data_IF_833389308223
#
_entry.id   IF_833389308223
#
_cell.length_a   1.000
_cell.length_b   1.000
_cell.length_c   1.000
_cell.angle_alpha   90.00
_cell.angle_beta   90.00
_cell.angle_gamma   90.00
#
_symmetry.space_group_name_H-M   'P 1'
#
loop_
_entity.id
_entity.type
_entity.pdbx_description
1 polymer ?
#
# COMPACT_ATOMS: atom_id res chain seq x y z
N UNK A 1 -1.54 -7.88 -11.47
CA UNK A 1 -2.99 -7.96 -10.87
C UNK A 1 -2.55 -9.21 -10.13
N UNK A 2 -3.07 -9.46 -8.73
CA UNK A 2 -3.16 -10.69 -7.61
C UNK A 2 -4.19 -10.80 -7.49
N UNK A 3 -5.28 -10.99 -7.84
CA UNK A 3 -6.18 -11.51 -7.44
C UNK A 3 -6.09 -13.07 -7.04
N UNK A 4 -5.02 -13.95 -7.32
CA UNK A 4 -4.76 -15.49 -6.60
C UNK A 4 -4.27 -15.21 -5.55
N UNK A 5 -3.83 -14.31 -4.94
CA UNK A 5 -3.41 -13.90 -4.02
C UNK A 5 -4.45 -13.74 -3.09
N UNK A 6 -5.31 -12.80 -3.88
CA UNK A 6 -6.40 -11.90 -2.93
C UNK A 6 -7.51 -12.68 -2.82
N UNK A 7 -7.86 -13.75 -3.21
CA UNK A 7 -9.25 -14.44 -3.52
C UNK A 7 -8.96 -15.35 -2.85
N UNK A 8 -8.91 -15.29 -0.86
CA UNK A 8 -8.37 -16.47 0.01
C UNK A 8 -9.60 -16.38 1.01
N UNK A 9 -10.44 -17.19 0.91
CA UNK A 9 -11.90 -17.97 2.22
C UNK A 9 -11.45 -17.45 3.30
N UNK A 10 -10.04 -17.52 4.01
CA UNK A 10 -9.22 -16.79 4.98
C UNK A 10 -8.44 -15.48 4.56
N UNK A 11 -8.75 -14.69 5.22
CA UNK A 11 -7.93 -13.27 5.03
C UNK A 11 -6.95 -13.02 5.88
N UNK A 12 -6.35 -13.72 6.68
CA UNK A 12 -4.88 -13.56 6.77
C UNK A 12 -3.89 -14.39 5.87
N UNK A 13 -4.23 -15.06 5.05
CA UNK A 13 -4.14 -15.57 4.12
C UNK A 13 -3.44 -14.87 2.77
N UNK A 14 -4.40 -13.87 2.94
CA UNK A 14 -4.45 -12.86 1.60
C UNK A 14 -3.34 -11.22 2.28
N UNK A 15 -3.52 -11.21 3.52
CA UNK A 15 -2.43 -10.41 4.13
C UNK A 15 -1.05 -11.17 3.94
N UNK A 16 -0.97 -12.24 4.42
CA UNK A 16 0.61 -12.71 4.21
C UNK A 16 0.75 -12.14 2.77
N UNK A 17 0.16 -12.14 2.25
CA UNK A 17 1.08 -12.38 0.54
C UNK A 17 1.17 -10.80 0.30
N UNK A 18 0.68 -9.67 0.72
CA UNK A 18 0.80 -8.61 0.45
C UNK A 18 1.95 -8.03 0.53
N UNK A 19 2.77 -8.15 1.06
CA UNK A 19 4.22 -7.88 1.32
C UNK A 19 4.97 -8.37 0.11
N UNK A 20 4.66 -9.57 -0.30
CA UNK A 20 5.27 -9.92 -1.83
C UNK A 20 4.94 -9.63 -3.00
N UNK A 21 3.84 -8.87 -3.12
CA UNK A 21 3.28 -8.03 -3.79
C UNK A 21 3.32 -6.41 -4.28
N UNK A 22 4.12 -5.84 -3.09
CA UNK A 22 4.25 -4.65 -2.76
C UNK A 22 5.85 -4.72 -3.09
N UNK A 23 6.75 -5.75 -2.97
CA UNK A 23 8.33 -6.05 -3.48
C UNK A 23 7.96 -6.17 -5.12
N UNK A 24 7.46 -6.52 -5.87
CA UNK A 24 6.76 -6.77 -7.42
C UNK A 24 6.60 -5.47 -8.07
N UNK A 25 5.54 -4.61 -6.90
CA UNK A 25 5.49 -3.15 -7.10
C UNK A 25 6.32 -2.07 -7.29
N UNK A 26 7.01 -2.49 -6.37
CA UNK A 26 8.48 -1.24 -6.17
C UNK A 26 10.04 -2.11 -6.92
N UNK A 27 9.58 -3.02 -7.61
CA UNK A 27 10.53 -3.59 -8.58
C UNK A 27 9.99 -2.87 -9.91
N UNK A 28 8.85 -2.91 -10.36
CA UNK A 28 8.15 -2.41 -11.45
C UNK A 28 8.46 -0.54 -11.27
N UNK A 29 8.27 0.22 -10.36
CA UNK A 29 8.44 1.37 -10.07
C UNK A 29 10.08 1.86 -10.52
N UNK A 30 11.00 0.84 -9.76
CA UNK A 30 12.24 0.78 -10.03
C UNK A 30 12.95 0.70 -11.30
N UNK A 31 11.89 -0.14 -12.35
CA UNK A 31 12.24 -0.36 -13.64
C UNK A 31 11.94 1.13 -14.58
N UNK A 32 10.48 1.43 -14.24
CA UNK A 32 10.21 2.85 -14.89
C UNK A 32 11.02 3.63 -14.85
N UNK A 33 11.35 3.76 -13.56
CA UNK A 33 12.85 5.19 -12.98
C UNK A 33 14.07 4.76 -13.86
N UNK A 34 14.30 3.56 -14.36
CA UNK A 34 15.63 3.15 -14.86
C UNK A 34 15.44 3.62 -16.48
N UNK A 35 14.38 3.87 -17.08
CA UNK A 35 13.80 3.81 -18.21
C UNK A 35 13.52 5.35 -18.03
N UNK A 36 13.77 6.44 -17.19
CA UNK A 36 13.57 7.41 -17.28
C UNK A 36 12.82 8.51 -16.73
N UNK A 37 11.42 7.57 -16.41
CA UNK A 37 10.37 8.12 -15.53
C UNK A 37 10.86 8.85 -13.96
N UNK A 38 9.82 9.73 -13.32
CA UNK A 38 10.21 10.89 -12.87
C UNK A 38 9.48 10.50 -11.99
N UNK A 39 10.06 9.87 -10.48
CA UNK A 39 9.75 9.40 -9.48
C UNK A 39 8.49 10.29 -8.74
N UNK A 40 8.67 11.38 -8.86
CA UNK A 40 7.88 12.44 -8.29
C UNK A 40 6.23 12.20 -9.24
N UNK A 41 6.17 11.75 -10.05
CA UNK A 41 5.11 11.71 -10.74
C UNK A 41 4.34 10.44 -10.91
N UNK A 42 5.10 9.72 -9.89
CA UNK A 42 4.57 8.26 -10.49
C UNK A 42 3.13 8.60 -8.68
N UNK A 43 2.00 7.96 -9.19
CA UNK A 43 1.58 7.74 -7.89
C UNK A 43 0.51 6.13 -7.78
N UNK A 44 0.55 6.20 -6.78
CA UNK A 44 -0.46 4.82 -6.67
C UNK A 44 -1.99 4.57 -5.96
N UNK A 45 -2.72 3.62 -6.08
CA UNK A 45 -3.91 4.27 -5.27
C UNK A 45 -4.13 2.85 -5.34
N UNK A 46 -4.59 2.38 -3.69
CA UNK A 46 -4.92 1.44 -3.47
C UNK A 46 -6.20 1.24 -2.39
N UNK A 47 -7.02 0.11 -2.18
CA UNK A 47 -8.07 0.18 -1.78
C UNK A 47 -7.92 -1.19 -0.57
N UNK A 48 -8.52 -1.28 0.30
CA UNK A 48 -8.28 -1.92 1.40
C UNK A 48 -6.60 -2.79 1.56
N UNK A 49 -7.07 -3.74 1.35
CA UNK A 49 -5.83 -4.62 1.58
C UNK A 49 -4.37 -3.85 0.40
N UNK A 50 -4.84 -3.40 -0.65
CA UNK A 50 -4.38 -2.68 -1.39
C UNK A 50 -3.66 -1.78 -1.30
N UNK A 51 -4.17 -0.37 0.06
CA UNK A 51 -3.28 0.56 0.68
C UNK A 51 -2.54 0.62 1.27
N UNK A 52 -2.43 -0.71 2.12
CA UNK A 52 -1.24 -1.27 2.84
C UNK A 52 -0.08 -1.73 1.61
N UNK A 53 -0.46 -2.59 0.91
CA UNK A 53 0.81 -2.87 -0.55
C UNK A 53 0.75 -1.66 -1.69
N UNK A 54 0.44 -0.44 -1.54
CA UNK A 54 0.66 1.13 -1.57
C UNK A 54 1.92 1.29 -0.97
N UNK A 55 1.35 1.35 0.31
CA UNK A 55 2.82 1.93 1.15
C UNK A 55 3.63 0.81 1.38
N UNK A 56 3.74 -0.08 1.25
CA UNK A 56 4.77 -0.50 1.36
C UNK A 56 5.68 -0.60 0.33
N UNK A 57 4.86 -0.76 -1.17
CA UNK A 57 5.35 -0.21 -2.22
C UNK A 57 6.80 0.92 -2.32
N UNK A 58 5.61 2.14 -2.11
CA UNK A 58 6.38 3.50 -1.57
C UNK A 58 8.13 3.16 -0.85
N UNK A 59 7.73 2.72 0.11
CA UNK A 59 8.68 2.52 1.45
C UNK A 59 10.31 2.09 0.76
N UNK A 60 10.12 0.92 0.03
CA UNK A 60 11.15 -0.08 -0.62
C UNK A 60 11.54 0.54 -2.34
N UNK A 61 10.76 1.76 -2.65
CA UNK A 61 11.69 2.24 -3.64
C UNK A 61 12.46 3.20 -3.08
N UNK A 62 13.82 2.94 -3.77
CA UNK A 62 15.37 4.02 -3.42
C UNK A 62 14.91 5.60 -3.34
N UNK A 63 13.80 5.76 -4.04
CA UNK A 63 13.55 7.62 -4.44
C UNK A 63 12.06 7.20 -3.78
N UNK A 64 11.72 8.31 -3.30
CA UNK A 64 10.27 8.70 -2.71
C UNK A 64 9.92 8.94 -3.74
N UNK A 65 8.22 8.11 -4.68
CA UNK A 65 7.02 8.72 -5.40
C UNK A 65 6.47 9.74 -4.63
N UNK A 66 5.70 10.17 -6.02
CA UNK A 66 4.93 11.48 -5.83
C UNK A 66 3.82 11.11 -4.91
N UNK A 67 2.46 10.47 -4.83
CA UNK A 67 1.62 10.17 -4.02
C UNK A 67 0.90 8.94 -3.77
N UNK A 68 0.60 8.59 -3.07
CA UNK A 68 -0.52 7.79 -2.69
C UNK A 68 -1.63 8.01 -2.08
N UNK A 69 -2.60 7.34 -2.61
CA UNK A 69 -4.48 6.90 -2.04
C UNK A 69 -4.50 6.43 -1.68
N UNK A 70 -4.72 6.04 -0.51
CA UNK A 70 -5.47 4.84 0.69
C UNK A 70 -7.00 5.32 0.57
N UNK A 71 -7.67 4.16 -0.06
CA UNK A 71 -9.67 3.67 -0.41
C UNK A 71 -9.49 2.73 0.92
N UNK A 72 -10.23 3.60 1.90
CA UNK A 72 -10.46 2.58 3.00
C UNK A 72 -9.73 2.05 3.37
N UNK A 73 -8.31 1.75 4.29
CA UNK A 73 -7.33 0.81 4.41
C UNK A 73 -7.64 0.02 5.12
N UNK A 74 -7.49 -1.67 4.43
CA UNK A 74 -7.71 -2.71 6.21
C UNK A 74 -7.59 -2.75 7.61
N UNK A 75 -8.16 -2.67 8.39
CA UNK A 75 -8.12 -2.33 10.03
C UNK A 75 -7.31 -4.20 10.16
N UNK A 76 -8.25 -5.03 9.95
CA UNK A 76 -8.06 -6.44 10.28
C UNK A 76 -6.30 -6.96 10.61
N UNK A 77 -5.25 -7.16 11.24
CA UNK A 77 -4.18 -7.21 11.24
C UNK A 77 -3.03 -5.77 10.42
N UNK A 78 -3.63 -5.01 10.89
CA UNK A 78 -2.99 -3.63 10.61
C UNK A 78 -3.32 -2.36 12.22
N UNK A 79 -4.06 -2.70 12.85
CA UNK A 79 -4.56 -1.72 13.53
C UNK A 79 -3.35 -1.80 14.78
N UNK A 80 -2.62 -3.46 14.96
CA UNK A 80 -1.33 -3.24 16.34
C UNK A 80 -0.09 -3.43 15.44
N UNK A 81 0.02 -3.11 14.04
CA UNK A 81 1.41 -3.03 13.14
C UNK A 81 1.72 -1.92 13.20
N UNK A 82 3.27 -1.92 13.19
CA UNK A 82 4.29 -0.67 13.42
C UNK A 82 3.86 -0.17 11.97
N UNK A 83 4.27 0.99 11.51
CA UNK A 83 4.38 1.78 10.64
C UNK A 83 5.05 0.90 9.39
N UNK A 84 6.26 0.26 9.92
CA UNK A 84 6.90 -0.14 9.03
C UNK A 84 5.99 -1.70 8.29
N UNK A 85 4.57 -2.19 8.60
CA UNK A 85 4.30 -2.77 7.96
C UNK A 85 2.66 -2.62 7.55
N UNK A 86 2.60 -1.19 7.25
CA UNK A 86 1.23 -0.99 6.55
C UNK A 86 1.49 0.43 6.10
N UNK A 87 0.50 1.01 5.03
CA UNK A 87 0.41 2.44 4.99
C UNK A 87 0.67 3.29 5.96
N UNK A 88 1.62 4.53 5.47
CA UNK A 88 2.20 5.29 6.62
C UNK A 88 1.86 6.49 6.06
N UNK A 89 1.75 7.87 6.55
CA UNK A 89 2.58 9.36 5.70
C UNK A 89 3.52 9.39 5.53
N UNK A 90 4.74 8.70 5.89
CA UNK A 90 5.99 8.63 5.76
C UNK A 90 6.02 7.63 3.73
N UNK A 91 5.12 7.13 3.23
CA UNK A 91 5.51 6.61 2.56
C UNK A 91 5.79 6.78 0.75
N UNK A 92 5.30 8.34 0.65
CA UNK A 92 5.50 8.80 -0.53
C UNK A 92 5.50 10.58 -0.48
N UNK A 93 6.03 11.34 -1.28
CA UNK A 93 5.78 12.69 -0.73
C UNK A 93 4.43 13.36 -0.35
N UNK A 94 3.55 12.75 -0.63
CA UNK A 94 2.47 13.05 -0.27
C UNK A 94 1.09 11.57 0.07
N UNK A 95 0.40 11.69 1.00
CA UNK A 95 -0.26 10.56 1.56
C UNK A 95 -1.67 11.03 1.38
N UNK A 96 -2.56 10.34 0.99
CA UNK A 96 -4.42 10.82 0.93
C UNK A 96 -5.06 9.33 1.70
N UNK A 97 -5.78 9.50 2.45
CA UNK A 97 -6.64 8.38 3.12
C UNK A 97 -7.82 8.37 3.27
N UNK A 98 -9.17 8.01 2.43
CA UNK A 98 -10.66 8.32 2.26
C UNK A 98 -10.95 7.24 2.99
N UNK A 99 -11.50 7.56 4.23
CA UNK A 99 -12.01 6.42 5.27
C UNK A 99 -13.63 6.60 5.03
N UNK A 100 -13.84 4.98 4.64
CA UNK A 100 -15.72 5.04 4.66
C UNK A 100 -16.30 3.81 5.33
N UNK A 101 -15.74 3.02 6.17
CA UNK A 101 -15.73 1.82 6.61
C UNK A 101 -15.48 1.87 7.54
N UNK A 102 -14.61 3.19 8.87
CA UNK A 102 -13.92 3.03 9.47
C UNK A 102 -14.59 2.10 10.55
N UNK A 103 -14.25 2.01 11.57
CA UNK A 103 -14.53 1.09 12.96
C UNK A 103 -15.25 0.05 12.56
N UNK A 104 -15.23 -0.51 11.49
CA UNK A 104 -15.80 -1.85 10.77
C UNK A 104 -14.57 -2.53 10.42
N UNK A 105 -14.51 -2.81 9.17
CA UNK A 105 -13.25 -3.05 8.30
C UNK A 105 -12.01 -2.03 8.15
N UNK A 106 -12.27 -0.84 7.97
CA UNK A 106 -11.53 0.03 7.75
C UNK A 106 -10.36 0.60 9.02
N UNK A 107 -9.46 0.91 8.82
CA UNK A 107 -9.01 1.93 9.81
C UNK A 107 -10.10 2.83 10.15
N UNK A 108 -9.67 3.26 11.16
CA UNK A 108 -10.20 4.67 11.93
C UNK A 108 -9.38 5.92 12.08
N UNK A 109 -7.74 5.42 12.77
CA UNK A 109 -7.37 6.19 13.00
C UNK A 109 -6.51 7.21 11.85
N UNK A 110 -5.79 8.13 12.01
CA UNK A 110 -5.38 8.79 11.20
C UNK A 110 -3.77 7.69 11.02
N UNK A 111 -2.93 7.43 10.05
CA UNK A 111 -2.04 7.05 9.42
C UNK A 111 -0.94 7.52 8.65
#
# INVERSE_FOLDING_TARGET
>A
DWEEGADRIWYPTARYHAPAVADVVAAMIEELVGFGQTPDLIGIVGHSLGAHIAGLAGKRTRQKIGFIVGLDPAAPLFRLEKPLERLDAGDAQYVEVIHTNGKALGIFENI
#
